data_IF_580280470674
#
_entry.id   IF_580280470674
#
_cell.length_a   1.000
_cell.length_b   1.000
_cell.length_c   1.000
_cell.angle_alpha   90.00
_cell.angle_beta   90.00
_cell.angle_gamma   90.00
#
_symmetry.space_group_name_H-M   'P 1'
#
loop_
_entity.id
_entity.type
_entity.pdbx_description
1 polymer ?
#
# COMPACT_ATOMS: atom_id res chain seq x y z
N UNK A 1 1.22 28.26 -10.88
CA UNK A 1 -0.22 27.29 -11.44
C UNK A 1 0.26 26.45 -10.23
N UNK A 2 -0.73 26.12 -9.57
CA UNK A 2 -0.71 25.23 -8.14
C UNK A 2 -1.48 24.27 -9.28
N UNK A 3 -0.33 22.93 -8.97
CA UNK A 3 -0.56 21.76 -9.16
C UNK A 3 -1.72 21.24 -8.09
N UNK A 4 -2.95 21.33 -8.09
CA UNK A 4 -3.63 20.19 -7.24
C UNK A 4 -3.86 19.31 -7.52
N UNK A 5 -3.95 18.43 -6.30
CA UNK A 5 -3.66 16.70 -6.19
C UNK A 5 -5.34 16.47 -6.51
N UNK A 6 -5.23 15.62 -7.08
CA UNK A 6 -7.02 15.10 -7.09
C UNK A 6 -7.11 14.13 -6.45
N UNK A 7 -8.15 13.92 -5.33
CA UNK A 7 -8.56 13.21 -4.16
C UNK A 7 -9.64 12.41 -4.69
N UNK A 8 -9.25 11.20 -4.98
CA UNK A 8 -10.35 9.81 -5.45
C UNK A 8 -10.37 9.37 -4.46
N UNK A 9 -11.44 8.65 -4.01
CA UNK A 9 -12.14 7.46 -3.37
C UNK A 9 -12.84 6.77 -4.23
N UNK A 10 -12.61 5.59 -3.79
CA UNK A 10 -13.72 4.33 -4.29
C UNK A 10 -13.12 3.27 -3.48
N UNK A 11 -14.54 2.73 -3.24
CA UNK A 11 -14.95 1.29 -2.30
C UNK A 11 -15.84 0.57 -3.15
N UNK A 12 -15.39 -0.86 -3.22
CA UNK A 12 -16.40 -2.35 -3.67
C UNK A 12 -16.35 -3.08 -2.77
N UNK A 13 -17.72 -3.61 -2.67
CA UNK A 13 -17.57 -5.34 -1.69
C UNK A 13 -16.94 -5.95 -3.14
N UNK A 14 -15.97 -7.08 -1.99
CA UNK A 14 -15.52 -8.01 -2.67
C UNK A 14 -15.67 -9.25 -2.13
N UNK A 15 -15.86 -10.74 -2.50
CA UNK A 15 -16.17 -11.58 -1.57
C UNK A 15 -14.84 -12.35 -0.82
N UNK A 16 -14.64 -11.43 -0.25
CA UNK A 16 -12.93 -11.62 0.44
C UNK A 16 -13.19 -11.69 2.16
N UNK A 17 -12.50 -12.10 3.14
CA UNK A 17 -11.98 -11.70 4.55
C UNK A 17 -11.30 -9.80 4.15
N UNK A 18 -11.32 -9.61 5.02
CA UNK A 18 -10.45 -8.29 5.59
C UNK A 18 -8.59 -8.66 5.35
N UNK A 19 -8.75 -9.97 5.94
CA UNK A 19 -7.73 -10.32 6.28
C UNK A 19 -7.00 -10.82 4.71
N UNK A 20 -7.39 -11.32 4.20
CA UNK A 20 -7.27 -11.56 3.02
C UNK A 20 -6.53 -10.62 1.85
N UNK A 21 -7.47 -9.78 2.20
CA UNK A 21 -7.26 -8.45 1.02
C UNK A 21 -6.07 -7.85 1.85
N UNK A 22 -5.90 -7.53 3.08
CA UNK A 22 -4.89 -7.05 3.97
C UNK A 22 -3.27 -7.85 3.14
N UNK A 23 -3.33 -9.17 3.42
CA UNK A 23 -2.27 -10.05 2.83
C UNK A 23 -1.94 -9.70 1.48
N UNK A 24 -2.64 -9.79 0.33
CA UNK A 24 -2.85 -9.22 -0.45
C UNK A 24 -1.91 -7.84 -1.19
N UNK A 25 -2.54 -6.99 -0.32
CA UNK A 25 -2.15 -5.56 -0.77
C UNK A 25 -0.32 -5.46 -0.14
N UNK A 26 -0.37 -6.51 0.74
CA UNK A 26 1.09 -6.38 1.60
C UNK A 26 2.11 -7.02 1.08
N UNK A 27 1.83 -7.67 -0.04
CA UNK A 27 2.83 -8.34 -1.02
C UNK A 27 2.99 -7.47 -2.29
N UNK A 28 4.09 -6.53 -1.75
CA UNK A 28 4.17 -5.84 -2.68
C UNK A 28 5.38 -6.22 -3.75
N UNK A 29 6.16 -7.14 -3.74
CA UNK A 29 6.88 -7.94 -4.51
C UNK A 29 6.06 -8.62 -5.59
N UNK A 30 5.17 -9.29 -5.47
CA UNK A 30 3.83 -9.47 -6.04
C UNK A 30 3.24 -9.16 -7.11
N UNK A 31 3.40 -7.40 -6.88
CA UNK A 31 2.71 -6.33 -7.62
C UNK A 31 2.79 -6.79 -9.57
N UNK A 32 3.93 -6.87 -9.83
CA UNK A 32 4.46 -7.12 -11.82
C UNK A 32 3.48 -8.25 -12.45
N UNK A 33 2.75 -9.43 -11.53
CA UNK A 33 2.32 -10.45 -11.94
C UNK A 33 0.61 -10.25 -12.08
N UNK A 34 0.17 -9.23 -11.33
CA UNK A 34 -1.18 -8.73 -11.29
C UNK A 34 -1.59 -7.38 -11.00
N UNK A 35 -0.80 -6.47 -11.70
CA UNK A 35 -1.06 -5.32 -11.65
C UNK A 35 -0.98 -4.72 -13.14
N UNK A 36 -1.98 -4.62 -14.22
CA UNK A 36 -1.95 -4.38 -15.66
C UNK A 36 -0.77 -3.16 -15.86
N UNK A 37 -0.02 -3.05 -16.12
CA UNK A 37 1.47 -2.24 -16.61
C UNK A 37 1.96 -1.91 -15.64
N UNK A 38 2.48 -2.99 -14.50
CA UNK A 38 3.41 -2.54 -13.58
C UNK A 38 4.66 -3.79 -13.97
N UNK A 39 5.93 -2.79 -14.19
CA UNK A 39 7.04 -3.80 -15.07
C UNK A 39 8.00 -4.60 -13.87
N UNK A 40 7.66 -4.37 -12.91
CA UNK A 40 8.76 -4.37 -11.68
C UNK A 40 8.26 -3.61 -10.19
N UNK A 41 8.68 -4.45 -9.56
CA UNK A 41 8.33 -3.62 -7.79
C UNK A 41 9.79 -3.81 -7.07
N UNK A 42 9.62 -2.70 -6.10
CA UNK A 42 11.52 -2.87 -5.40
C UNK A 42 11.17 -2.22 -4.19
N UNK A 43 11.30 -2.95 -2.88
CA UNK A 43 11.73 -2.47 -1.46
C UNK A 43 12.45 -1.58 -1.74
N UNK A 44 12.77 -0.28 -1.47
CA UNK A 44 13.46 0.84 -1.32
C UNK A 44 14.21 0.52 -0.09
N UNK A 45 13.68 0.78 1.12
CA UNK A 45 14.16 0.29 2.45
C UNK A 45 12.80 -0.27 3.04
N UNK A 46 13.40 -1.12 4.53
CA UNK A 46 12.30 -1.65 5.63
C UNK A 46 12.96 0.12 6.68
N UNK A 47 12.33 0.57 6.87
CA UNK A 47 12.46 1.56 7.86
C UNK A 47 11.75 0.67 9.38
N UNK A 48 12.73 0.52 10.17
CA UNK A 48 12.30 0.01 11.53
C UNK A 48 11.77 0.98 12.38
N UNK A 49 10.74 1.25 12.35
CA UNK A 49 10.41 2.61 13.24
C UNK A 49 10.37 2.31 14.78
N UNK A 50 11.23 1.36 15.34
CA UNK A 50 11.70 1.28 16.85
C UNK A 50 13.00 2.38 17.31
N UNK A 51 13.31 3.01 16.61
CA UNK A 51 14.33 4.15 16.96
C UNK A 51 13.79 5.50 17.08
N UNK A 52 12.33 5.85 16.06
CA UNK A 52 12.01 7.23 15.88
C UNK A 52 10.50 7.36 16.31
N UNK A 53 10.03 6.27 16.84
CA UNK A 53 8.44 6.35 17.20
C UNK A 53 8.88 7.20 19.00
N UNK A 54 9.11 8.46 19.28
CA UNK A 54 8.74 8.86 20.17
C UNK A 54 7.09 9.27 20.63
N UNK A 55 6.42 8.03 20.78
CA UNK A 55 5.49 7.95 21.93
C UNK A 55 4.07 8.55 21.49
N UNK A 56 3.30 8.68 20.84
CA UNK A 56 2.44 8.75 20.72
C UNK A 56 1.53 8.19 19.10
N UNK A 57 1.42 6.89 19.52
CA UNK A 57 -0.22 6.10 18.75
C UNK A 57 -1.13 5.45 19.56
N UNK A 58 -1.41 6.45 20.93
CA UNK A 58 -2.49 5.61 20.71
C UNK A 58 -3.80 6.33 20.22
#
# INVERSE_FOLDING_TARGET
MEIVMPQISRTALVPYSAEQMYQLVNDVQSYPQFLPGCTGSRILGVHSWADDCCGRCV
#
